data_IF_800305129136
#
_entry.id   IF_800305129136
#
_cell.length_a   1.000
_cell.length_b   1.000
_cell.length_c   1.000
_cell.angle_alpha   90.00
_cell.angle_beta   90.00
_cell.angle_gamma   90.00
#
_symmetry.space_group_name_H-M   'P 1'
#
loop_
_entity.id
_entity.type
_entity.pdbx_description
1 polymer ?
#
# COMPACT_ATOMS: atom_id res chain seq x y z
N UNK A 1 24.55 -9.59 -3.36
CA UNK A 1 24.20 -8.40 -2.96
C UNK A 1 23.80 -7.90 -4.38
N UNK A 2 22.46 -7.60 -4.33
CA UNK A 2 22.07 -6.43 -5.49
C UNK A 2 22.93 -5.37 -4.76
N UNK A 3 23.18 -4.71 -5.49
CA UNK A 3 23.59 -3.51 -6.02
C UNK A 3 22.29 -2.48 -5.17
N UNK A 4 22.72 -0.99 -4.34
CA UNK A 4 21.54 -0.41 -3.98
C UNK A 4 21.10 0.10 -5.42
N UNK A 5 21.67 0.06 -6.84
CA UNK A 5 21.32 0.91 -7.91
C UNK A 5 20.23 -0.18 -8.65
N UNK A 6 20.34 -1.51 -8.41
CA UNK A 6 19.53 -2.14 -8.84
C UNK A 6 18.05 -2.63 -8.11
N UNK A 7 18.26 -2.32 -6.29
CA UNK A 7 16.97 -1.97 -5.78
C UNK A 7 16.50 -0.56 -6.37
N UNK A 8 16.98 0.41 -6.52
CA UNK A 8 15.74 1.58 -7.01
C UNK A 8 15.54 1.34 -8.44
N UNK A 9 16.19 0.49 -9.10
CA UNK A 9 15.57 1.02 -10.47
C UNK A 9 14.05 -0.52 -10.22
N UNK A 10 13.88 -1.43 -8.90
CA UNK A 10 12.54 -1.81 -9.23
C UNK A 10 11.25 -0.97 -8.53
N UNK A 11 12.15 0.01 -7.55
CA UNK A 11 10.82 1.29 -7.45
C UNK A 11 10.00 1.72 -8.28
N UNK A 12 8.74 1.69 -8.04
CA UNK A 12 8.16 2.40 -9.27
C UNK A 12 8.62 3.63 -10.00
N UNK A 13 8.37 4.08 -8.90
CA UNK A 13 9.55 5.84 -9.29
C UNK A 13 10.09 6.02 -10.36
N UNK A 14 11.29 5.23 -9.90
CA UNK A 14 12.30 5.01 -10.87
C UNK A 14 12.01 4.12 -12.02
N UNK A 15 11.40 3.29 -11.98
CA UNK A 15 11.10 1.82 -13.45
C UNK A 15 11.16 3.18 -14.65
N UNK A 16 12.52 2.45 -15.40
CA UNK A 16 12.71 3.05 -17.03
C UNK A 16 13.68 4.36 -17.00
N UNK A 17 14.17 4.73 -15.54
CA UNK A 17 15.16 5.75 -15.65
C UNK A 17 16.17 5.13 -15.76
N UNK A 18 17.39 5.68 -16.57
CA UNK A 18 18.80 4.90 -16.53
C UNK A 18 19.78 4.82 -15.98
N UNK A 19 20.61 3.91 -15.93
CA UNK A 19 21.69 3.50 -14.98
C UNK A 19 21.91 5.00 -14.56
N UNK A 20 22.75 6.04 -15.27
CA UNK A 20 23.54 6.77 -15.37
C UNK A 20 22.68 7.79 -14.44
N UNK A 21 21.89 8.35 -14.58
CA UNK A 21 20.52 8.87 -13.47
C UNK A 21 20.57 8.21 -12.25
N UNK A 22 20.27 7.07 -12.14
CA UNK A 22 20.35 6.39 -10.58
C UNK A 22 21.47 6.28 -10.02
N UNK A 23 22.35 5.98 -10.21
CA UNK A 23 24.07 6.12 -10.27
C UNK A 23 23.98 7.80 -9.34
N UNK A 24 24.27 9.13 -10.84
CA UNK A 24 23.71 10.08 -9.93
C UNK A 24 23.16 10.27 -8.80
N UNK A 25 21.83 10.21 -9.09
CA UNK A 25 21.33 10.48 -7.87
C UNK A 25 21.37 9.68 -6.42
N UNK A 26 21.86 8.36 -6.46
CA UNK A 26 22.42 7.59 -5.01
C UNK A 26 23.98 8.68 -4.70
N UNK A 27 24.36 8.97 -5.40
CA UNK A 27 25.50 9.31 -5.04
C UNK A 27 25.68 11.44 -4.55
N UNK A 28 25.00 11.75 -5.54
CA UNK A 28 24.91 13.08 -4.73
C UNK A 28 23.42 13.54 -4.06
N UNK A 29 22.60 12.25 -3.80
CA UNK A 29 21.75 12.68 -2.63
C UNK A 29 22.20 12.10 -1.50
N UNK A 30 21.50 13.45 -0.53
CA UNK A 30 21.87 12.56 0.92
C UNK A 30 20.32 11.31 1.14
N UNK A 31 21.04 10.35 1.45
CA UNK A 31 20.18 9.00 1.66
C UNK A 31 20.66 8.45 3.07
N UNK A 32 19.72 8.43 3.84
CA UNK A 32 19.52 7.86 5.46
C UNK A 32 19.00 6.06 5.02
N UNK A 33 19.73 5.83 5.27
CA UNK A 33 19.81 3.93 6.04
C UNK A 33 19.69 4.11 7.27
N UNK A 34 18.15 3.33 7.29
CA UNK A 34 17.78 2.73 9.00
C UNK A 34 17.45 1.22 8.54
N UNK A 35 17.74 0.48 9.79
CA UNK A 35 17.26 -0.78 9.67
C UNK A 35 16.50 -1.43 11.22
N UNK A 36 15.36 -1.66 10.89
CA UNK A 36 14.07 -2.11 11.80
C UNK A 36 14.44 -3.57 12.26
N UNK A 37 14.36 -4.05 13.28
CA UNK A 37 14.01 -5.27 14.40
C UNK A 37 12.39 -6.06 13.70
N UNK A 38 12.28 -6.84 13.56
CA UNK A 38 10.78 -7.45 13.68
C UNK A 38 9.61 -6.75 14.81
N UNK A 39 9.04 -6.31 14.66
CA UNK A 39 7.86 -5.51 15.18
C UNK A 39 8.13 -4.32 15.50
N UNK A 40 9.17 -3.92 15.24
CA UNK A 40 9.75 -2.41 15.52
C UNK A 40 8.91 -1.34 14.43
N UNK A 41 8.54 -0.29 15.18
CA UNK A 41 7.38 0.61 14.14
C UNK A 41 8.69 1.84 12.99
N UNK A 42 8.41 1.40 11.73
CA UNK A 42 8.98 1.94 10.51
C UNK A 42 8.19 3.74 10.54
N UNK A 43 7.00 3.66 10.73
CA UNK A 43 6.07 4.96 10.80
C UNK A 43 4.64 4.90 11.57
N UNK A 44 4.32 5.99 12.38
CA UNK A 44 2.85 5.86 12.12
C UNK A 44 2.04 6.62 12.06
N UNK A 45 0.80 6.14 12.02
CA UNK A 45 -0.70 6.80 11.61
C UNK A 45 -0.24 8.10 12.09
N UNK A 46 -1.01 9.40 11.40
CA UNK A 46 -0.63 10.57 11.72
C UNK A 46 0.39 11.57 11.86
N UNK A 47 1.46 10.62 12.31
CA UNK A 47 2.79 11.22 11.90
C UNK A 47 2.95 12.09 10.34
N UNK A 48 3.47 13.00 10.79
CA UNK A 48 3.37 14.10 9.03
C UNK A 48 4.90 13.29 8.17
N UNK A 49 4.49 13.10 6.95
CA UNK A 49 5.66 12.61 5.66
C UNK A 49 6.39 13.66 5.62
N UNK A 50 7.65 13.66 5.85
CA UNK A 50 8.54 14.58 6.15
C UNK A 50 9.60 14.27 4.91
N UNK A 51 9.78 13.15 4.55
CA UNK A 51 10.60 12.03 3.29
C UNK A 51 10.40 10.96 2.88
N UNK A 52 10.84 11.26 1.71
CA UNK A 52 9.89 9.38 0.88
C UNK A 52 10.83 8.48 1.42
N UNK A 53 9.98 7.45 1.76
CA UNK A 53 10.72 6.52 2.66
C UNK A 53 9.93 5.28 1.80
N UNK A 54 11.43 4.37 1.49
CA UNK A 54 11.52 3.14 0.68
C UNK A 54 11.87 1.75 1.55
N UNK A 55 11.65 1.24 1.00
CA UNK A 55 11.33 -0.61 2.09
C UNK A 55 12.26 -1.12 0.83
N UNK A 56 13.87 -1.37 1.08
CA UNK A 56 14.81 -2.13 0.27
C UNK A 56 14.91 -3.59 0.82
N UNK A 57 14.99 -3.73 1.72
CA UNK A 57 14.37 -5.13 2.56
C UNK A 57 13.37 -5.86 3.39
N UNK A 58 12.88 -6.64 3.59
CA UNK A 58 12.09 -7.08 4.65
C UNK A 58 10.95 -7.08 4.26
N UNK A 59 10.00 -7.20 5.12
CA UNK A 59 8.65 -7.13 4.92
C UNK A 59 7.86 -6.60 6.21
N UNK A 60 6.61 -5.31 5.44
CA UNK A 60 6.58 -4.57 6.24
C UNK A 60 4.58 -4.41 6.35
N UNK A 61 4.49 -4.77 7.99
CA UNK A 61 2.66 -4.76 8.22
C UNK A 61 2.38 -3.02 8.45
N UNK A 62 1.82 -2.80 7.40
CA UNK A 62 0.64 -1.43 7.29
C UNK A 62 -0.56 -2.30 8.05
N UNK A 63 -0.88 -1.04 8.80
CA UNK A 63 -2.40 -1.07 9.34
C UNK A 63 -3.44 0.58 9.48
N UNK A 64 -3.94 0.49 8.66
CA UNK A 64 -5.18 1.58 8.48
C UNK A 64 -6.14 1.38 9.06
N UNK A 65 -6.90 2.81 9.74
CA UNK A 65 -8.34 2.75 9.30
C UNK A 65 -8.75 3.26 8.31
N UNK A 66 -10.50 2.37 8.27
CA UNK A 66 -10.82 2.46 6.86
C UNK A 66 -12.87 3.19 7.37
N UNK A 67 -13.37 3.13 6.42
CA UNK A 67 -14.69 3.52 6.50
C UNK A 67 -15.02 4.36 7.98
N UNK A 68 -14.50 5.55 8.01
CA UNK A 68 -15.07 6.22 9.15
C UNK A 68 -14.62 5.64 10.39
N UNK A 69 -13.59 4.50 10.84
CA UNK A 69 -13.04 4.06 11.44
C UNK A 69 -14.02 2.70 11.97
N UNK A 70 -14.79 2.03 11.46
CA UNK A 70 -15.48 0.54 11.49
C UNK A 70 -14.73 -0.47 11.11
N UNK A 71 -14.05 -0.04 10.34
CA UNK A 71 -12.98 -0.96 9.59
C UNK A 71 -11.36 -0.85 9.83
N UNK A 72 -10.18 -2.15 10.45
CA UNK A 72 -8.95 -1.49 9.97
C UNK A 72 -8.48 -2.94 8.64
N UNK A 73 -7.56 -2.44 8.32
CA UNK A 73 -7.11 -2.92 6.54
C UNK A 73 -5.59 -3.48 7.23
N UNK A 74 -5.50 -4.48 7.26
CA UNK A 74 -3.99 -5.07 7.65
C UNK A 74 -3.25 -5.09 5.83
N UNK A 75 -2.28 -4.87 5.61
CA UNK A 75 -1.70 -5.66 4.64
C UNK A 75 -0.12 -5.92 5.09
N UNK A 76 0.74 -6.86 3.99
CA UNK A 76 1.91 -7.40 4.01
C UNK A 76 2.79 -6.45 2.82
N UNK A 77 3.60 -5.64 3.08
CA UNK A 77 4.54 -4.73 1.71
C UNK A 77 5.81 -6.10 1.89
N UNK A 78 5.90 -6.15 0.14
CA UNK A 78 7.32 -6.70 -0.08
C UNK A 78 8.44 -5.47 -0.52
N UNK A 79 9.45 -5.76 -0.01
CA UNK A 79 10.61 -4.56 -0.52
C UNK A 79 10.39 -4.31 -1.87
N UNK A 80 10.69 -2.55 -1.87
CA UNK A 80 11.09 -2.33 -3.46
C UNK A 80 9.85 -1.29 -3.67
N UNK A 81 9.82 -0.69 -2.46
CA UNK A 81 7.99 -0.20 -2.29
C UNK A 81 8.47 1.08 -1.53
N UNK A 82 7.31 2.37 -1.71
CA UNK A 82 7.64 3.23 -1.48
C UNK A 82 6.50 3.44 -0.14
N UNK A 83 6.84 3.96 1.20
CA UNK A 83 5.51 3.85 2.13
C UNK A 83 4.78 5.49 1.96
N UNK A 84 3.38 5.39 1.97
CA UNK A 84 2.70 6.42 1.99
C UNK A 84 3.19 7.48 0.61
N UNK A 85 3.29 7.21 -0.45
CA UNK A 85 3.80 7.63 -1.70
C UNK A 85 2.85 8.52 -1.98
N UNK A 86 1.36 8.77 -1.94
CA UNK A 86 0.31 9.30 -2.11
C UNK A 86 0.23 10.72 -0.84
N UNK A 87 0.72 10.47 0.15
CA UNK A 87 0.91 11.41 1.45
C UNK A 87 1.99 12.44 1.61
N UNK A 88 2.90 12.23 0.37
CA UNK A 88 3.74 13.31 0.01
C UNK A 88 3.55 14.57 0.22
N UNK A 89 2.79 15.15 -0.68
CA UNK A 89 1.60 16.38 -1.22
C UNK A 89 0.16 16.25 -0.40
N UNK A 90 -0.15 17.53 -1.12
CA UNK A 90 -1.13 17.71 -0.80
C UNK A 90 -1.87 18.50 0.74
N UNK A 91 -3.58 18.37 0.84
CA UNK A 91 -3.25 18.88 2.41
C UNK A 91 -3.29 18.02 3.62
N UNK A 92 -3.52 16.45 3.43
CA UNK A 92 -3.32 15.86 4.02
C UNK A 92 -2.08 14.80 3.86
N UNK A 93 -0.76 15.48 4.53
CA UNK A 93 0.57 14.57 4.24
C UNK A 93 0.91 14.14 5.43
N UNK A 94 0.24 13.32 6.35
CA UNK A 94 0.59 12.44 7.42
C UNK A 94 0.21 11.23 6.74
N UNK A 95 1.21 9.98 7.21
CA UNK A 95 0.79 8.75 7.26
C UNK A 95 -0.34 8.10 7.81
N UNK A 96 -1.08 7.76 6.33
CA UNK A 96 -2.62 7.09 6.44
C UNK A 96 -3.06 5.92 7.02
N UNK A 97 -1.26 5.02 7.82
CA UNK A 97 -1.37 4.11 7.99
C UNK A 97 -0.03 4.19 9.25
N UNK A 98 0.06 2.60 10.60
CA UNK A 98 1.13 2.73 11.24
C UNK A 98 1.46 1.21 10.49
N UNK A 99 3.51 1.21 10.12
CA UNK A 99 4.25 0.77 9.05
C UNK A 99 4.91 0.11 10.22
N UNK A 100 4.79 -1.56 10.59
CA UNK A 100 5.47 -2.05 11.55
C UNK A 100 6.45 -2.85 10.43
N UNK A 101 7.36 -3.20 11.38
CA UNK A 101 8.67 -4.48 10.32
C UNK A 101 8.32 -6.05 10.83
N UNK A 102 8.01 -7.25 9.86
CA UNK A 102 7.85 -8.00 10.15
C UNK A 102 9.19 -8.81 10.63
N UNK A 103 9.76 -8.56 10.04
CA UNK A 103 11.21 -9.33 10.32
C UNK A 103 12.40 -8.11 9.86
N UNK A 104 13.65 -8.39 9.82
CA UNK A 104 14.48 -7.59 9.73
C UNK A 104 14.49 -6.64 8.34
N UNK A 105 14.02 -5.11 8.74
CA UNK A 105 13.80 -4.35 7.43
C UNK A 105 15.10 -3.32 7.43
N UNK A 106 15.24 -2.86 5.92
CA UNK A 106 15.91 -2.25 5.47
C UNK A 106 15.43 -1.05 5.17
N UNK A 107 15.75 0.52 5.16
CA UNK A 107 14.86 1.23 4.82
C UNK A 107 15.82 2.18 3.84
N UNK A 108 15.21 2.86 2.98
CA UNK A 108 16.41 4.21 2.42
C UNK A 108 15.05 5.24 2.75
N UNK A 109 15.80 6.51 3.38
CA UNK A 109 14.95 7.64 3.17
C UNK A 109 15.65 8.92 1.87
N UNK A 110 14.84 10.04 1.68
CA UNK A 110 15.94 11.11 1.16
C UNK A 110 14.28 12.36 1.62
N UNK A 111 14.87 13.51 1.28
CA UNK A 111 13.69 14.78 1.84
C UNK A 111 12.74 14.99 0.36
N UNK A 112 12.05 15.27 0.91
CA UNK A 112 10.37 15.82 -0.22
C UNK A 112 11.24 16.79 -0.93
N UNK A 113 12.21 17.52 -0.54
CA UNK A 113 12.91 19.09 -1.18
C UNK A 113 13.87 17.66 -2.18
N UNK A 114 14.32 17.15 -1.95
CA UNK A 114 15.26 16.47 -3.12
C UNK A 114 13.79 15.63 -3.68
N UNK A 115 13.13 15.22 -3.77
CA UNK A 115 12.21 14.31 -4.26
C UNK A 115 11.65 15.39 -5.33
N UNK A 116 11.19 16.70 -5.26
CA UNK A 116 10.77 18.04 -6.06
C UNK A 116 11.74 17.77 -7.28
N UNK A 117 12.81 18.10 -6.81
CA UNK A 117 14.32 18.48 -7.95
C UNK A 117 14.27 16.91 -8.13
N UNK A 118 14.38 16.23 -7.78
CA UNK A 118 14.11 14.47 -8.78
C UNK A 118 12.96 14.59 -10.14
N UNK A 119 12.07 15.38 -9.69
CA UNK A 119 10.90 14.84 -10.31
C UNK A 119 10.80 16.08 -11.54
N UNK A 120 11.56 17.06 -11.58
CA UNK A 120 12.09 18.45 -11.55
C UNK A 120 13.21 18.27 -12.72
N UNK A 121 13.69 17.43 -12.32
CA UNK A 121 15.35 16.80 -13.29
C UNK A 121 15.12 15.42 -13.91
N UNK A 122 13.91 14.86 -13.72
CA UNK A 122 14.05 13.86 -14.82
C UNK A 122 12.81 13.16 -15.07
N UNK A 123 11.97 13.32 -16.45
CA UNK A 123 10.68 13.09 -16.57
C UNK A 123 10.29 12.16 -16.87
N UNK A 124 11.04 10.95 -16.64
CA UNK A 124 10.77 9.80 -16.23
C UNK A 124 10.11 9.14 -15.44
N UNK A 125 10.91 9.98 -13.98
CA UNK A 125 10.58 10.11 -12.51
C UNK A 125 9.38 10.81 -12.62
N UNK A 126 9.15 12.07 -12.95
CA UNK A 126 7.61 12.49 -12.82
C UNK A 126 7.13 12.10 -13.66
N UNK A 127 6.47 11.62 -15.08
CA UNK A 127 5.53 10.98 -15.58
C UNK A 127 5.02 9.30 -14.35
N UNK A 128 6.23 8.69 -14.32
CA UNK A 128 5.67 7.73 -13.00
C UNK A 128 5.30 7.70 -12.06
N UNK A 129 5.62 8.97 -11.33
CA UNK A 129 4.83 9.48 -10.15
C UNK A 129 3.38 10.08 -10.29
N UNK A 130 3.21 10.66 -11.58
CA UNK A 130 1.89 11.43 -11.82
C UNK A 130 0.96 10.25 -12.39
N UNK A 131 1.58 9.44 -13.34
CA UNK A 131 0.35 8.20 -13.17
C UNK A 131 0.27 7.33 -12.07
N UNK A 132 1.10 7.23 -11.00
CA UNK A 132 0.79 6.82 -9.73
C UNK A 132 -0.33 7.16 -9.12
N UNK A 133 -0.13 8.42 -8.93
CA UNK A 133 -1.45 9.28 -8.24
C UNK A 133 -2.61 9.24 -9.18
N UNK A 134 -2.51 9.32 -10.58
CA UNK A 134 -3.80 9.55 -11.14
C UNK A 134 -4.40 8.36 -11.20
N UNK A 135 -3.33 7.18 -11.25
CA UNK A 135 -4.31 5.73 -10.80
C UNK A 135 -4.99 5.41 -9.40
N UNK A 136 -4.68 5.72 -8.70
CA UNK A 136 -4.70 6.16 -7.37
C UNK A 136 -6.30 7.14 -7.30
N UNK A 137 -6.32 7.74 -7.81
CA UNK A 137 -7.53 9.22 -8.17
C UNK A 137 -8.80 8.24 -8.84
N UNK A 138 -8.36 7.98 -10.15
CA UNK A 138 -9.41 7.30 -10.64
C UNK A 138 -10.43 6.22 -10.29
N UNK A 139 -9.22 5.40 -9.82
CA UNK A 139 -9.67 3.91 -8.41
C UNK A 139 -10.57 4.60 -7.80
N UNK A 140 -10.32 6.09 -6.93
CA UNK A 140 -11.10 6.48 -5.66
C UNK A 140 -12.60 6.92 -6.29
N UNK A 141 -12.40 7.62 -7.52
CA UNK A 141 -13.59 8.06 -8.00
C UNK A 141 -14.94 6.72 -8.48
N UNK A 142 -13.84 5.83 -9.44
CA UNK A 142 -14.81 4.75 -9.64
C UNK A 142 -15.62 4.25 -8.47
N UNK A 143 -14.45 4.14 -7.46
CA UNK A 143 -15.14 3.09 -5.88
C UNK A 143 -16.33 3.93 -5.29
N UNK A 144 -16.11 5.51 -5.55
CA UNK A 144 -17.41 6.41 -5.37
C UNK A 144 -18.83 6.20 -5.95
N UNK A 145 -18.84 6.39 -7.06
CA UNK A 145 -19.48 6.46 -7.98
C UNK A 145 -20.26 4.97 -7.87
N UNK A 146 -20.16 4.12 -7.54
CA UNK A 146 -20.80 3.08 -7.45
C UNK A 146 -21.13 2.93 -6.41
N UNK A 147 -20.98 2.97 -5.18
CA UNK A 147 -21.60 2.85 -3.94
C UNK A 147 -22.96 2.59 -3.56
N UNK A 148 -23.85 3.19 -4.19
CA UNK A 148 -25.78 2.62 -3.58
C UNK A 148 -26.07 1.18 -3.97
N UNK A 149 -25.36 0.44 -5.27
CA UNK A 149 -25.98 -0.63 -5.61
C UNK A 149 -24.74 -1.42 -5.97
N UNK A 150 -23.74 -1.69 -5.15
CA UNK A 150 -22.77 -2.57 -5.33
C UNK A 150 -23.16 -3.98 -4.23
N UNK A 151 -22.76 -4.89 -4.70
CA UNK A 151 -22.64 -6.56 -4.40
C UNK A 151 -21.27 -6.96 -3.21
N UNK A 152 -21.81 -7.65 -2.31
CA UNK A 152 -20.96 -7.53 -1.70
C UNK A 152 -19.34 -7.78 -1.57
N UNK A 153 -19.17 -8.81 -3.09
CA UNK A 153 -18.05 -8.82 -3.69
C UNK A 153 -17.35 -7.77 -4.21
N UNK A 154 -18.20 -6.44 -5.25
CA UNK A 154 -17.49 -5.36 -5.55
C UNK A 154 -17.46 -4.48 -4.34
N UNK A 155 -18.36 -4.22 -3.24
CA UNK A 155 -17.57 -3.69 -1.96
C UNK A 155 -16.52 -4.13 -1.61
N UNK A 156 -15.94 -5.59 -1.39
CA UNK A 156 -15.00 -6.20 -0.94
C UNK A 156 -13.89 -5.71 -1.78
N UNK A 157 -13.94 -6.23 -2.89
CA UNK A 157 -12.79 -5.64 -4.06
C UNK A 157 -12.67 -4.30 -3.88
N UNK A 158 -13.26 -3.53 -3.71
CA UNK A 158 -12.89 -1.70 -3.95
C UNK A 158 -12.24 -1.11 -2.43
N UNK A 159 -12.65 -2.15 -1.59
CA UNK A 159 -12.46 -1.87 -0.17
C UNK A 159 -10.84 -2.18 -0.08
N UNK A 160 -10.54 -3.58 -0.46
CA UNK A 160 -8.95 -4.00 -0.83
C UNK A 160 -8.13 -3.22 -2.15
N UNK A 161 -8.84 -2.87 -2.94
CA UNK A 161 -8.36 -1.69 -4.20
C UNK A 161 -7.99 -0.60 -3.67
N UNK A 162 -8.39 0.18 -2.88
CA UNK A 162 -8.34 1.36 -2.19
C UNK A 162 -7.50 1.40 -0.88
N UNK A 163 -7.36 0.56 -0.12
CA UNK A 163 -7.29 0.34 0.91
C UNK A 163 -5.88 -0.30 0.98
N UNK A 164 -5.57 -0.67 0.23
CA UNK A 164 -3.68 -1.48 -0.08
C UNK A 164 -3.04 -0.77 -1.27
N UNK A 165 -1.67 -1.38 -0.96
CA UNK A 165 -0.58 -1.24 -2.29
C UNK A 165 -1.06 -2.41 -2.97
N UNK A 166 -0.17 -2.29 -4.70
CA UNK A 166 -0.31 -2.93 -5.35
C UNK A 166 0.90 -3.87 -4.46
N UNK A 167 0.67 -5.47 -5.21
CA UNK A 167 1.67 -6.17 -5.09
C UNK A 167 1.50 -6.97 -3.32
N UNK A 168 0.85 -6.18 -2.90
CA UNK A 168 0.43 -6.94 -0.93
C UNK A 168 0.06 -8.23 -1.06
N UNK A 169 -0.15 -8.99 -0.24
CA UNK A 169 -0.24 -10.22 0.26
C UNK A 169 -0.90 -10.21 1.59
N UNK A 170 -1.69 -11.19 2.06
CA UNK A 170 -1.97 -11.23 3.36
C UNK A 170 -2.35 -10.42 4.23
N UNK A 171 -3.44 -10.04 3.34
CA UNK A 171 -4.60 -8.63 4.21
C UNK A 171 -5.17 -9.15 4.85
N UNK A 172 -5.52 -8.56 5.87
CA UNK A 172 -6.71 -8.95 6.94
C UNK A 172 -7.13 -7.70 7.42
N UNK A 173 -8.83 -7.72 6.81
CA UNK A 173 -9.87 -6.71 7.52
C UNK A 173 -10.89 -7.38 8.99
N UNK A 174 -10.15 -6.28 9.56
CA UNK A 174 -10.85 -6.22 11.05
C UNK A 174 -12.04 -5.39 11.21
N UNK A 175 -13.08 -5.83 12.01
CA UNK A 175 -14.24 -4.76 12.24
C UNK A 175 -14.18 -4.28 13.60
N UNK A 176 -14.23 -3.17 13.80
CA UNK A 176 -14.09 -2.90 15.28
C UNK A 176 -15.61 -3.00 16.48
N UNK A 177 -16.06 -3.97 15.87
CA UNK A 177 -17.05 -4.84 17.10
C UNK A 177 -18.78 -5.28 15.77
N UNK A 178 -19.05 -4.91 15.07
CA UNK A 178 -19.60 -5.27 14.11
C UNK A 178 -19.75 -6.45 13.13
N UNK A 179 -20.37 -7.47 13.02
CA UNK A 179 -20.41 -8.25 12.48
C UNK A 179 -19.91 -7.99 10.44
N UNK A 180 -18.64 -8.95 9.81
CA UNK A 180 -18.71 -8.25 8.66
C UNK A 180 -19.56 -8.98 7.59
N UNK A 181 -20.45 -9.53 7.79
CA UNK A 181 -21.80 -10.29 7.32
C UNK A 181 -23.01 -8.53 7.21
N UNK A 182 -23.06 -7.96 8.04
CA UNK A 182 -23.62 -7.08 8.70
C UNK A 182 -23.31 -5.95 7.75
N UNK A 183 -21.95 -5.71 7.87
CA UNK A 183 -20.80 -4.67 6.76
C UNK A 183 -21.10 -4.25 5.42
N UNK A 184 -21.11 -5.81 5.09
CA UNK A 184 -20.80 -6.21 3.87
C UNK A 184 -22.25 -6.08 2.97
N UNK A 185 -23.21 -6.73 4.17
CA UNK A 185 -25.02 -6.80 3.42
C UNK A 185 -25.11 -8.06 3.05
N UNK A 186 -26.27 -8.74 2.89
CA UNK A 186 -26.75 -9.62 2.94
C UNK A 186 -26.19 -10.91 2.49
N UNK A 187 -25.72 -10.58 1.04
CA UNK A 187 -25.20 -11.89 0.40
C UNK A 187 -23.42 -11.88 0.19
N UNK A 188 -23.19 -11.04 1.67
CA UNK A 188 -21.88 -11.09 1.78
C UNK A 188 -21.35 -13.12 2.59
N UNK A 189 -21.94 -13.77 3.65
CA UNK A 189 -22.43 -15.01 3.97
C UNK A 189 -21.47 -15.85 2.46
N UNK A 190 -22.53 -15.68 1.72
CA UNK A 190 -22.13 -16.96 0.85
C UNK A 190 -21.04 -16.60 -0.19
N UNK A 191 -20.24 -14.87 -0.79
CA UNK A 191 -19.67 -14.88 -0.69
C UNK A 191 -18.29 -15.12 -0.16
N UNK A 192 -18.57 -15.19 1.27
CA UNK A 192 -17.33 -15.79 2.02
C UNK A 192 -17.03 -16.99 1.91
N UNK A 193 -18.41 -17.94 1.99
CA UNK A 193 -17.99 -19.36 1.54
C UNK A 193 -17.43 -19.41 0.67
N UNK A 194 -17.94 -18.94 -0.38
CA UNK A 194 -17.07 -19.28 -2.44
C UNK A 194 -15.94 -18.81 -1.92
N UNK A 195 -15.18 -17.50 -1.41
CA UNK A 195 -13.92 -17.05 -1.49
C UNK A 195 -13.25 -18.39 -0.58
N UNK A 196 -13.79 -18.93 0.25
CA UNK A 196 -12.72 -19.85 1.52
C UNK A 196 -13.23 -21.23 0.42
N UNK A 197 -14.08 -21.77 -0.27
CA UNK A 197 -13.64 -22.53 -1.16
C UNK A 197 -12.16 -22.81 -1.65
N UNK A 198 -12.62 -21.32 -2.92
CA UNK A 198 -11.36 -21.21 -3.48
C UNK A 198 -10.11 -20.73 -3.12
N UNK A 199 -10.22 -20.86 -1.64
CA UNK A 199 -8.66 -20.62 -0.84
C UNK A 199 -7.83 -18.99 -1.42
N UNK A 200 -9.22 -18.03 -1.79
CA UNK A 200 -8.82 -16.75 -2.12
C UNK A 200 -9.07 -15.82 -0.79
N UNK A 201 -9.84 -15.96 0.22
CA UNK A 201 -10.45 -15.46 1.62
C UNK A 201 -10.53 -16.46 2.14
N UNK A 202 -10.50 -16.09 3.62
CA UNK A 202 -10.79 -17.05 4.56
C UNK A 202 -11.92 -16.10 6.17
N UNK A 203 -13.19 -16.51 6.27
CA UNK A 203 -13.39 -15.64 7.46
C UNK A 203 -12.72 -16.31 8.70
N UNK A 204 -12.26 -15.29 9.88
CA UNK A 204 -11.26 -16.19 10.84
C UNK A 204 -12.32 -16.37 12.14
N UNK A 205 -12.92 -15.09 11.92
CA UNK A 205 -14.45 -14.79 13.18
C UNK A 205 -15.59 -13.61 12.27
N UNK A 206 -15.98 -14.00 12.93
CA UNK A 206 -17.20 -12.86 12.50
C UNK A 206 -17.20 -11.64 11.67
N UNK A 207 -15.81 -11.25 12.91
CA UNK A 207 -15.63 -9.90 12.91
C UNK A 207 -14.11 -9.50 11.79
N UNK A 208 -13.55 -10.43 11.30
CA UNK A 208 -12.02 -10.77 10.90
C UNK A 208 -11.92 -11.81 9.89
N UNK A 209 -11.76 -11.50 8.62
CA UNK A 209 -11.79 -11.96 7.09
C UNK A 209 -10.22 -11.75 6.59
N UNK A 210 -9.62 -12.79 6.36
CA UNK A 210 -8.41 -13.13 5.97
C UNK A 210 -8.03 -13.12 4.65
N UNK A 211 -7.44 -12.28 3.31
CA UNK A 211 -7.25 -12.21 2.20
C UNK A 211 -5.88 -13.17 1.59
N UNK A 212 -5.31 -14.05 1.06
CA UNK A 212 -4.43 -14.61 1.10
C UNK A 212 -3.49 -12.77 -0.05
N UNK A 213 -3.92 -12.84 -1.22
CA UNK A 213 -3.58 -11.83 -1.92
C UNK A 213 -4.26 -11.00 -2.95
N UNK A 214 -3.89 -9.92 -3.28
CA UNK A 214 -4.83 -8.75 -3.31
C UNK A 214 -5.35 -9.01 -4.71
N UNK A 215 -3.95 -9.38 -5.83
CA UNK A 215 -4.23 -9.75 -7.38
C UNK A 215 -5.37 -11.12 -7.10
N UNK A 216 -5.49 -11.77 -6.08
CA UNK A 216 -6.36 -13.26 -6.61
C UNK A 216 -7.73 -12.66 -6.35
N UNK A 217 -7.90 -11.88 -5.00
CA UNK A 217 -9.48 -11.20 -5.04
C UNK A 217 -9.61 -10.43 -6.01
N UNK A 218 -8.75 -9.54 -6.56
CA UNK A 218 -9.23 -8.63 -7.58
C UNK A 218 -9.77 -9.14 -9.00
N UNK A 219 -8.64 -10.48 -9.24
CA UNK A 219 -9.27 -11.05 -10.36
C UNK A 219 -10.65 -12.32 -10.79
N UNK A 220 -11.12 -11.81 -9.08
CA UNK A 220 -11.99 -13.49 -8.97
C UNK A 220 -13.21 -12.79 -9.38
N UNK A 221 -14.23 -13.71 -10.14
CA UNK A 221 -15.27 -13.20 -11.18
C UNK A 221 -16.19 -14.00 -10.52
N UNK A 222 -16.86 -13.44 -9.74
CA UNK A 222 -18.08 -14.17 -9.05
C UNK A 222 -19.64 -14.77 -9.77
#
# INVERSE_FOLDING_TARGET
MNSIYEKLTEIPVFKGATREFIHSFAEKTPLTFSKFGAGERIARAGDVCRTVKCVLSGRVRARRRVWGGRLYVSETIAPEAVLAFDRLFGLDNRFGAHYTALDVCGTMEFSKRVFIQLLQDNQVVMVNYMNLLSRMSQKSAEAMAENSWLTAGQRLRALVELATHRGCDDITIESSGEALTELFGPDSAELFARLDMSGIARLVSETELWVATRSGLLDYND
#
